data_IF_542531790090
#
_entry.id   IF_542531790090
#
_cell.length_a   1.000
_cell.length_b   1.000
_cell.length_c   1.000
_cell.angle_alpha   90.00
_cell.angle_beta   90.00
_cell.angle_gamma   90.00
#
_symmetry.space_group_name_H-M   'P 1'
#
loop_
_entity.id
_entity.type
_entity.pdbx_description
1 polymer ?
#
# COMPACT_ATOMS: atom_id res chain seq x y z
N UNK A 1 -15.97 15.96 -18.70
CA UNK A 1 -15.86 14.61 -18.54
C UNK A 1 -16.69 14.35 -17.23
N UNK A 2 -17.44 13.62 -18.16
CA UNK A 2 -18.56 13.16 -16.88
C UNK A 2 -18.13 12.16 -15.54
N UNK A 3 -18.62 12.22 -14.42
CA UNK A 3 -18.34 11.56 -13.22
C UNK A 3 -17.79 10.40 -13.08
N UNK A 4 -18.66 9.45 -14.06
CA UNK A 4 -18.10 7.93 -13.95
C UNK A 4 -16.85 7.96 -14.73
N UNK A 5 -16.24 8.37 -15.79
CA UNK A 5 -15.08 8.67 -16.19
C UNK A 5 -14.18 9.07 -15.52
N UNK A 6 -14.61 9.75 -14.03
CA UNK A 6 -13.38 10.49 -13.16
C UNK A 6 -13.00 9.11 -12.31
N UNK A 7 -13.94 8.56 -11.92
CA UNK A 7 -14.35 7.02 -10.63
C UNK A 7 -13.23 6.21 -11.63
N UNK A 8 -13.88 5.99 -12.87
CA UNK A 8 -12.97 4.74 -13.47
C UNK A 8 -11.25 5.10 -13.85
N UNK A 9 -10.69 6.11 -14.03
CA UNK A 9 -10.17 6.45 -14.91
C UNK A 9 -8.87 6.71 -13.54
N UNK A 10 -9.65 7.26 -12.42
CA UNK A 10 -8.64 8.03 -10.94
C UNK A 10 -9.03 7.10 -9.72
N UNK A 11 -9.96 6.13 -9.72
CA UNK A 11 -10.75 5.32 -8.89
C UNK A 11 -11.30 6.88 -7.34
N UNK A 12 -11.18 7.89 -7.38
CA UNK A 12 -11.85 8.98 -6.92
C UNK A 12 -12.72 9.28 -7.48
N UNK A 13 -13.92 10.17 -7.19
CA UNK A 13 -14.52 10.88 -7.52
C UNK A 13 -14.24 12.66 -7.39
N UNK A 14 -14.42 13.76 -8.30
CA UNK A 14 -13.51 14.87 -8.80
C UNK A 14 -14.16 15.93 -7.60
N UNK A 15 -15.05 15.53 -6.55
CA UNK A 15 -14.64 16.13 -5.04
C UNK A 15 -13.15 16.36 -4.45
N UNK A 16 -13.31 14.47 -4.02
CA UNK A 16 -11.96 13.92 -3.40
C UNK A 16 -10.80 14.41 -4.24
N UNK A 17 -10.87 14.60 -5.68
CA UNK A 17 -9.79 14.92 -5.94
C UNK A 17 -9.23 16.19 -5.78
N UNK A 18 -10.42 17.16 -6.08
CA UNK A 18 -10.13 18.33 -5.93
C UNK A 18 -9.69 19.02 -4.27
N UNK A 19 -10.14 18.41 -3.22
CA UNK A 19 -9.74 17.99 -2.08
C UNK A 19 -7.96 17.93 -1.61
N UNK A 20 -8.25 16.86 -2.55
CA UNK A 20 -6.53 16.49 -2.25
C UNK A 20 -5.48 17.15 -2.68
N UNK A 21 -5.80 17.67 -3.74
CA UNK A 21 -4.61 18.74 -4.62
C UNK A 21 -4.98 19.90 -3.45
N UNK A 22 -5.82 20.39 -2.98
CA UNK A 22 -5.75 21.36 -2.35
C UNK A 22 -5.13 21.36 -0.69
N UNK A 23 -4.94 20.10 -0.65
CA UNK A 23 -4.51 19.53 0.77
C UNK A 23 -2.67 19.83 0.33
N UNK A 24 -2.42 19.00 -0.85
CA UNK A 24 -1.09 18.82 -1.27
C UNK A 24 -0.28 19.83 -1.74
N UNK A 25 -1.36 20.97 -2.29
CA UNK A 25 -0.74 21.96 -3.06
C UNK A 25 0.24 22.30 -2.09
N UNK A 26 0.54 22.70 -0.70
CA UNK A 26 1.50 23.15 -0.07
C UNK A 26 2.90 22.94 -0.15
N UNK A 27 2.56 21.16 -0.05
CA UNK A 27 3.96 20.90 -0.29
C UNK A 27 4.43 20.54 -1.12
N UNK A 28 3.72 20.18 -2.46
CA UNK A 28 4.11 20.41 -4.17
C UNK A 28 4.93 22.00 -4.06
N UNK A 29 4.20 23.05 -3.85
CA UNK A 29 4.31 24.15 -4.21
C UNK A 29 5.91 24.74 -3.55
N UNK A 30 6.55 24.24 -2.22
CA UNK A 30 7.37 24.84 -1.59
C UNK A 30 8.74 25.09 -2.32
N UNK A 31 9.29 26.43 -2.31
CA UNK A 31 10.16 26.81 -3.36
C UNK A 31 11.29 26.35 -3.77
N UNK A 32 11.80 25.32 -2.51
CA UNK A 32 12.97 24.53 -2.46
C UNK A 32 13.49 23.83 -3.73
N UNK A 33 11.91 23.31 -4.58
CA UNK A 33 12.05 22.51 -5.50
C UNK A 33 10.75 22.49 -6.43
N UNK A 34 11.23 23.54 -7.58
CA UNK A 34 10.07 23.57 -8.60
C UNK A 34 10.91 23.48 -9.33
N UNK A 35 12.12 22.27 -9.95
CA UNK A 35 12.39 22.04 -11.06
C UNK A 35 12.03 21.50 -12.10
N UNK A 36 10.75 20.98 -12.19
CA UNK A 36 10.18 20.87 -13.14
C UNK A 36 9.39 21.58 -13.80
N UNK A 37 8.23 22.85 -13.57
CA UNK A 37 7.73 23.85 -13.89
C UNK A 37 6.11 23.19 -14.24
N UNK A 38 5.70 21.80 -13.78
CA UNK A 38 4.63 20.88 -13.87
C UNK A 38 4.15 21.66 -12.60
N UNK A 39 2.25 21.66 -12.53
CA UNK A 39 1.50 22.29 -11.81
C UNK A 39 1.11 21.47 -10.87
N UNK A 40 0.93 21.71 -9.81
CA UNK A 40 0.83 20.09 -8.69
C UNK A 40 -0.13 19.56 -8.84
N UNK A 41 -1.63 20.38 -9.58
CA UNK A 41 -2.81 19.48 -9.62
C UNK A 41 -2.31 18.41 -11.17
N UNK A 42 -1.43 19.06 -12.00
CA UNK A 42 -0.51 17.51 -12.84
C UNK A 42 -0.37 16.76 -12.84
N UNK A 43 0.91 16.94 -11.67
CA UNK A 43 1.43 16.16 -10.63
C UNK A 43 0.64 14.69 -9.64
N UNK A 44 -0.30 15.72 -9.37
CA UNK A 44 -1.37 14.81 -8.26
C UNK A 44 -2.23 13.86 -9.31
N UNK A 45 -2.61 14.27 -10.34
CA UNK A 45 -3.32 13.52 -11.47
C UNK A 45 -2.71 12.26 -12.21
N UNK A 46 -1.42 12.57 -12.29
CA UNK A 46 -0.61 11.93 -13.38
C UNK A 46 -0.05 10.39 -12.11
N UNK A 47 -0.03 10.97 -10.87
CA UNK A 47 0.57 9.87 -9.69
C UNK A 47 -1.19 8.89 -9.62
N UNK A 48 -2.18 9.43 -9.30
CA UNK A 48 -3.23 8.93 -9.35
C UNK A 48 -3.57 8.08 -10.44
N UNK A 49 -3.25 9.04 -11.76
CA UNK A 49 -3.86 7.59 -12.74
C UNK A 49 -2.63 6.51 -12.67
N UNK A 50 -1.55 6.70 -12.37
CA UNK A 50 -0.77 5.34 -12.15
C UNK A 50 -1.10 4.56 -10.96
N UNK A 51 -1.77 4.65 -10.18
CA UNK A 51 -2.15 3.89 -8.99
C UNK A 51 -3.27 3.20 -9.44
N UNK A 52 -3.99 3.89 -9.83
CA UNK A 52 -5.76 3.72 -10.71
C UNK A 52 -5.36 2.38 -11.87
N UNK A 53 -3.99 2.16 -12.52
CA UNK A 53 -4.23 1.85 -13.90
C UNK A 53 -3.61 0.75 -13.53
N UNK A 54 -2.57 0.44 -12.54
CA UNK A 54 -1.77 -0.24 -12.09
C UNK A 54 -0.48 -0.56 -13.51
N UNK A 55 -0.48 0.27 -14.30
CA UNK A 55 0.57 0.70 -15.37
C UNK A 55 1.81 0.61 -15.25
N UNK A 56 2.87 0.33 -16.18
CA UNK A 56 4.01 1.24 -15.75
C UNK A 56 4.20 2.30 -15.89
N UNK A 57 5.04 2.73 -15.02
CA UNK A 57 5.37 4.58 -15.39
C UNK A 57 5.89 4.88 -16.76
N UNK A 58 6.39 4.16 -17.85
CA UNK A 58 6.79 4.86 -18.62
C UNK A 58 5.26 5.04 -19.82
N UNK A 59 4.24 4.40 -19.42
CA UNK A 59 3.26 4.43 -20.22
C UNK A 59 2.15 5.36 -19.67
N UNK A 60 2.26 5.62 -18.22
CA UNK A 60 1.54 6.20 -17.22
C UNK A 60 2.30 8.14 -17.73
N UNK A 61 3.79 7.91 -18.00
CA UNK A 61 4.59 9.11 -18.30
C UNK A 61 3.91 9.72 -19.70
N UNK A 62 4.02 8.68 -20.22
CA UNK A 62 4.02 9.46 -21.78
C UNK A 62 2.33 9.86 -22.07
N UNK A 63 1.16 9.07 -21.59
CA UNK A 63 -0.20 9.77 -20.78
C UNK A 63 -0.17 11.23 -20.28
N UNK A 64 0.85 11.38 -19.66
CA UNK A 64 0.94 12.58 -18.84
C UNK A 64 1.68 13.93 -19.72
N UNK A 65 2.64 13.61 -20.47
CA UNK A 65 3.23 14.34 -21.63
C UNK A 65 4.42 14.17 -20.72
N UNK A 66 5.12 13.52 -19.78
CA UNK A 66 6.36 13.51 -19.31
C UNK A 66 7.61 12.64 -19.56
N UNK A 67 8.35 12.66 -19.56
CA UNK A 67 9.85 11.62 -19.66
C UNK A 67 9.58 10.80 -18.00
N UNK A 68 10.00 10.13 -18.36
CA UNK A 68 10.13 8.75 -16.99
C UNK A 68 10.98 9.10 -15.84
N UNK A 69 12.03 9.80 -16.23
CA UNK A 69 12.89 9.82 -15.10
C UNK A 69 11.75 11.64 -14.07
N UNK A 70 11.19 11.90 -14.77
CA UNK A 70 10.48 13.32 -14.44
C UNK A 70 9.46 12.73 -13.63
N UNK A 71 8.76 11.52 -14.47
CA UNK A 71 7.80 11.14 -13.71
C UNK A 71 7.64 10.22 -12.17
N UNK A 72 9.36 9.67 -12.12
CA UNK A 72 9.33 9.15 -11.55
C UNK A 72 10.22 9.93 -10.07
N UNK A 73 10.24 11.45 -10.26
CA UNK A 73 10.42 12.30 -9.32
C UNK A 73 9.37 12.94 -8.54
N UNK A 74 8.57 13.07 -9.66
CA UNK A 74 7.07 13.44 -9.20
C UNK A 74 6.65 12.70 -8.62
N UNK A 75 6.04 11.24 -8.59
CA UNK A 75 6.03 10.27 -8.15
C UNK A 75 6.66 10.19 -6.97
N UNK A 76 7.74 10.26 -6.42
CA UNK A 76 8.27 10.67 -5.48
C UNK A 76 7.89 11.41 -4.31
N UNK A 77 8.12 12.99 -4.89
CA UNK A 77 7.35 13.72 -4.49
C UNK A 77 5.96 13.89 -4.10
N UNK A 78 4.76 13.46 -4.84
CA UNK A 78 3.72 13.07 -4.50
C UNK A 78 3.56 11.95 -3.23
N UNK A 79 4.42 10.83 -3.53
CA UNK A 79 3.92 9.94 -1.98
C UNK A 79 4.46 10.38 -0.90
N UNK A 80 5.78 11.75 -1.18
CA UNK A 80 5.95 12.49 0.44
C UNK A 80 5.35 12.77 0.34
N UNK A 81 4.24 13.93 -0.05
CA UNK A 81 3.56 14.60 0.56
C UNK A 81 2.66 13.88 0.95
N UNK A 82 1.74 12.93 0.90
CA UNK A 82 1.00 11.75 1.02
C UNK A 82 1.31 11.15 2.40
N UNK A 83 2.30 10.71 2.68
CA UNK A 83 2.86 10.62 3.78
C UNK A 83 2.69 11.55 4.80
N UNK A 84 2.99 12.48 5.19
CA UNK A 84 2.73 13.64 5.73
C UNK A 84 1.66 13.47 6.15
N UNK A 85 0.24 13.29 5.46
CA UNK A 85 -0.83 13.31 5.50
C UNK A 85 -1.53 12.13 6.23
N UNK A 86 -0.84 10.48 6.24
CA UNK A 86 -0.93 9.82 5.80
C UNK A 86 -2.09 9.25 7.17
N UNK A 87 -1.67 10.10 8.65
CA UNK A 87 -1.76 9.59 9.97
C UNK A 87 -3.27 10.23 10.25
N UNK A 88 -4.23 11.09 9.25
CA UNK A 88 -5.24 11.66 8.99
C UNK A 88 -6.65 11.12 8.45
N UNK A 89 -5.88 10.12 7.94
CA UNK A 89 -6.76 9.20 6.90
C UNK A 89 -6.52 7.87 7.28
N UNK A 90 -5.23 7.24 7.98
CA UNK A 90 -5.13 5.68 8.41
C UNK A 90 -5.07 5.92 10.12
N UNK A 91 -5.77 5.58 10.68
CA UNK A 91 -6.42 5.38 11.95
C UNK A 91 -6.72 4.26 12.62
N UNK A 92 -6.08 3.53 13.44
CA UNK A 92 -6.03 2.20 14.27
C UNK A 92 -7.35 2.78 15.45
N UNK A 93 -7.89 2.20 15.55
CA UNK A 93 -9.16 1.63 16.71
C UNK A 93 -8.41 1.61 17.93
N UNK A 94 -8.28 2.43 19.10
CA UNK A 94 -8.01 2.50 20.46
C UNK A 94 -9.18 1.20 21.07
N UNK A 95 -8.55 1.00 22.30
CA UNK A 95 -8.68 -0.07 22.88
C UNK A 95 -10.44 0.49 23.54
N UNK A 96 -10.81 1.73 23.66
CA UNK A 96 -11.59 2.24 24.25
C UNK A 96 -12.95 2.34 22.90
N UNK A 97 -12.48 2.14 21.72
CA UNK A 97 -13.14 2.21 20.54
C UNK A 97 -13.74 0.89 19.73
N UNK A 98 -12.88 -0.17 20.82
CA UNK A 98 -12.82 -1.81 20.54
C UNK A 98 -14.81 -2.11 20.70
N UNK A 99 -15.06 -1.58 21.09
CA UNK A 99 -16.90 -1.96 21.66
C UNK A 99 -17.79 -1.51 20.25
N UNK A 100 -18.05 -0.15 20.22
CA UNK A 100 -18.50 0.77 19.23
C UNK A 100 -18.05 -0.44 17.78
N UNK A 101 -17.22 -0.53 17.78
CA UNK A 101 -16.29 -1.18 16.45
C UNK A 101 -17.27 -2.78 16.17
N UNK A 102 -17.06 -3.40 17.04
CA UNK A 102 -17.90 -4.55 17.55
C UNK A 102 -19.26 -4.90 17.35
N UNK A 103 -20.26 -3.59 17.47
CA UNK A 103 -21.37 -3.30 17.61
C UNK A 103 -21.78 -3.08 16.23
N UNK A 104 -20.58 -2.16 15.73
CA UNK A 104 -21.01 -2.06 13.96
C UNK A 104 -20.62 -3.20 12.76
N UNK A 105 -19.76 -3.91 13.31
CA UNK A 105 -19.79 -4.68 12.32
C UNK A 105 -20.77 -6.15 12.83
N UNK A 106 -21.32 -6.04 14.18
CA UNK A 106 -22.42 -6.82 14.04
C UNK A 106 -23.74 -6.34 13.45
N UNK A 107 -23.84 -5.14 13.17
CA UNK A 107 -24.83 -4.78 12.33
C UNK A 107 -25.26 -4.92 11.37
N UNK A 108 -23.61 -5.33 10.70
CA UNK A 108 -23.50 -5.06 9.15
C UNK A 108 -23.76 -6.61 8.68
N UNK A 109 -23.16 -7.64 9.63
CA UNK A 109 -23.01 -9.30 9.33
C UNK A 109 -23.43 -9.97 10.08
N UNK A 110 -23.79 -9.46 11.14
CA UNK A 110 -24.58 -10.48 12.68
C UNK A 110 -23.36 -11.28 12.85
N UNK A 111 -22.14 -10.89 12.65
CA UNK A 111 -21.38 -11.96 13.13
C UNK A 111 -20.52 -11.01 14.47
N UNK A 112 -20.88 -11.81 15.82
CA UNK A 112 -20.23 -11.02 16.76
C UNK A 112 -18.68 -11.17 17.07
N UNK A 113 -18.50 -10.22 17.80
CA UNK A 113 -16.71 -10.03 18.30
C UNK A 113 -16.11 -9.69 17.41
N UNK A 114 -16.11 -9.04 15.90
CA UNK A 114 -15.61 -8.47 15.34
C UNK A 114 -15.27 -7.33 15.30
N UNK A 115 -13.50 -7.24 15.24
CA UNK A 115 -12.88 -6.24 15.94
C UNK A 115 -12.37 -5.54 14.39
N UNK A 116 -12.18 -5.82 13.06
CA UNK A 116 -12.25 -5.61 11.96
C UNK A 116 -11.97 -6.63 10.89
N UNK A 117 -11.73 -6.47 9.74
CA UNK A 117 -11.60 -7.58 8.52
C UNK A 117 -10.19 -7.62 8.16
N UNK A 118 -8.92 -7.82 7.87
CA UNK A 118 -8.18 -8.15 7.14
C UNK A 118 -7.95 -8.37 5.86
N UNK A 119 -7.77 -7.92 4.83
CA UNK A 119 -7.45 -8.70 3.22
C UNK A 119 -6.00 -8.49 3.35
N UNK A 120 -5.45 -9.42 2.68
CA UNK A 120 -4.12 -9.87 2.12
C UNK A 120 -3.43 -10.08 0.63
N UNK A 121 -2.57 -9.16 0.81
CA UNK A 121 -2.26 -9.13 -0.84
C UNK A 121 -0.54 -9.60 -1.11
N UNK A 122 -0.39 -10.45 -1.46
CA UNK A 122 0.92 -10.65 -1.84
C UNK A 122 1.91 -10.49 -2.98
N UNK A 123 2.86 -9.10 -2.33
CA UNK A 123 2.94 -8.84 -3.31
C UNK A 123 4.59 -9.16 -4.21
N UNK A 124 4.54 -9.86 -5.06
CA UNK A 124 5.93 -10.09 -6.00
C UNK A 124 7.26 -9.35 -6.24
N UNK A 125 8.00 -9.43 -5.31
CA UNK A 125 9.50 -9.00 -5.56
C UNK A 125 10.59 -9.17 -6.65
N UNK A 126 10.32 -8.55 -7.83
CA UNK A 126 11.12 -9.08 -9.20
C UNK A 126 12.74 -8.34 -8.99
N UNK A 127 12.77 -7.76 -7.97
CA UNK A 127 14.38 -7.15 -7.04
C UNK A 127 14.16 -7.62 -6.06
N UNK A 128 15.03 -8.67 -4.86
CA UNK A 128 15.21 -8.63 -3.43
C UNK A 128 16.32 -8.36 -3.20
N UNK A 129 16.14 -7.73 -1.80
CA UNK A 129 17.59 -7.59 -1.26
C UNK A 129 18.16 -9.10 -1.15
N UNK A 130 19.54 -8.85 -1.65
CA UNK A 130 20.72 -10.36 -1.27
C UNK A 130 20.71 -10.18 0.28
N UNK A 131 20.89 -9.35 0.64
CA UNK A 131 20.88 -9.64 2.75
C UNK A 131 19.41 -10.11 3.16
N UNK A 132 19.09 -10.59 3.61
CA UNK A 132 17.83 -10.91 4.01
C UNK A 132 17.06 -11.70 3.34
N UNK A 133 17.85 -12.56 2.11
CA UNK A 133 16.40 -12.75 0.90
C UNK A 133 15.60 -13.95 1.81
N UNK A 134 15.88 -14.84 3.06
CA UNK A 134 15.63 -15.38 3.34
C UNK A 134 14.00 -14.92 3.65
N UNK A 135 13.95 -13.75 4.11
CA UNK A 135 12.82 -13.03 5.17
C UNK A 135 11.75 -12.69 3.96
N UNK A 136 11.98 -13.09 2.72
CA UNK A 136 10.96 -12.89 1.68
C UNK A 136 11.14 -14.01 0.62
N UNK A 137 11.40 -15.19 0.98
CA UNK A 137 11.29 -16.28 0.30
C UNK A 137 10.59 -17.23 0.71
N UNK A 138 9.47 -17.89 0.08
CA UNK A 138 8.46 -18.59 0.67
C UNK A 138 9.07 -20.12 0.84
N UNK A 139 8.26 -21.40 0.93
CA UNK A 139 9.18 -22.86 0.88
C UNK A 139 8.73 -22.97 -0.59
N UNK A 140 8.44 -22.43 -1.51
CA UNK A 140 8.51 -22.43 -3.03
C UNK A 140 9.59 -22.07 -3.43
N UNK A 141 10.18 -21.14 -3.09
CA UNK A 141 11.35 -20.66 -3.47
C UNK A 141 10.82 -19.15 -4.41
N UNK A 142 9.67 -18.81 -3.96
CA UNK A 142 9.47 -17.24 -4.63
C UNK A 142 9.76 -15.91 -3.71
N UNK A 143 10.02 -14.83 -4.63
CA UNK A 143 10.18 -13.97 -3.45
C UNK A 143 8.52 -12.71 -3.45
N UNK A 144 8.67 -12.96 -2.03
CA UNK A 144 7.28 -11.83 -1.98
C UNK A 144 6.95 -10.88 -0.83
N UNK A 145 6.33 -10.01 -0.44
CA UNK A 145 6.05 -9.58 0.20
C UNK A 145 4.65 -9.48 0.78
N UNK A 146 4.24 -9.52 2.23
CA UNK A 146 2.94 -9.53 2.79
C UNK A 146 2.54 -8.26 2.87
N UNK A 147 1.50 -7.54 2.10
CA UNK A 147 0.56 -6.60 2.35
C UNK A 147 -0.16 -6.86 2.72
N UNK A 148 -0.76 -6.54 4.24
CA UNK A 148 -2.15 -6.11 4.31
C UNK A 148 -2.59 -4.95 4.71
N UNK A 149 -4.14 -5.83 4.80
CA UNK A 149 -5.39 -4.09 4.73
C UNK A 149 -5.96 -4.14 5.77
N UNK A 150 -6.06 -3.68 7.04
CA UNK A 150 -7.37 -3.95 8.14
C UNK A 150 -8.24 -2.59 7.35
N UNK A 151 -9.57 -3.20 7.35
CA UNK A 151 -10.95 -2.11 6.88
C UNK A 151 -11.62 -2.33 7.98
N UNK A 152 -11.79 -1.18 8.76
CA UNK A 152 -12.49 -0.92 9.54
C UNK A 152 -14.70 -0.66 9.18
N UNK A 153 -15.48 -1.09 10.02
CA UNK A 153 -16.86 -0.73 9.62
C UNK A 153 -17.53 0.21 9.10
N UNK A 154 -16.75 0.99 9.25
CA UNK A 154 -16.64 2.44 8.67
C UNK A 154 -16.11 2.88 7.38
N UNK A 155 -15.02 2.04 6.64
CA UNK A 155 -14.11 1.83 5.67
C UNK A 155 -12.93 2.52 6.23
N UNK A 156 -12.42 2.71 7.29
CA UNK A 156 -11.20 3.23 7.83
C UNK A 156 -10.15 2.43 7.53
N UNK A 157 -9.35 2.67 6.85
CA UNK A 157 -8.41 2.10 6.20
C UNK A 157 -7.32 1.60 7.18
N UNK A 158 -6.33 0.18 7.47
CA UNK A 158 -5.28 0.17 8.02
C UNK A 158 -4.31 -0.92 7.43
N UNK A 159 -2.66 -0.12 7.37
CA UNK A 159 -2.21 -1.21 6.23
C UNK A 159 -1.12 -1.64 7.09
N UNK A 160 -0.45 -2.52 6.82
CA UNK A 160 1.03 -3.37 7.59
C UNK A 160 1.26 -4.09 6.56
N UNK A 161 2.77 -3.97 6.43
CA UNK A 161 3.51 -4.44 5.24
C UNK A 161 4.37 -4.89 6.14
N UNK A 162 4.54 -6.69 5.87
CA UNK A 162 5.33 -7.67 6.93
C UNK A 162 6.33 -8.45 5.86
N UNK A 163 7.51 -8.85 6.30
CA UNK A 163 8.27 -10.19 5.77
C UNK A 163 7.45 -11.31 5.80
N UNK A 164 7.77 -12.68 5.08
CA UNK A 164 7.43 -13.86 5.14
C UNK A 164 7.49 -14.74 6.46
N UNK A 165 6.41 -14.91 7.49
CA UNK A 165 6.74 -15.03 8.68
C UNK A 165 7.29 -17.08 8.35
N UNK A 166 8.53 -17.07 7.97
CA UNK A 166 8.82 -18.37 7.79
C UNK A 166 9.14 -18.98 9.80
N UNK A 167 8.16 -19.49 10.37
CA UNK A 167 8.27 -20.00 11.94
C UNK A 167 8.37 -21.41 11.59
N UNK A 168 8.35 -21.87 11.39
CA UNK A 168 8.58 -23.58 11.23
C UNK A 168 9.78 -23.69 10.39
N UNK A 169 10.50 -25.03 11.32
CA UNK A 169 11.89 -25.88 11.17
C UNK A 169 13.08 -25.09 11.32
N UNK A 170 13.28 -25.01 13.17
CA UNK A 170 14.37 -25.38 13.56
C UNK A 170 14.53 -26.64 14.16
N UNK A 171 13.46 -27.70 14.27
CA UNK A 171 13.60 -28.79 15.10
C UNK A 171 13.68 -30.33 14.24
N UNK A 172 13.96 -30.00 13.00
CA UNK A 172 14.28 -31.68 12.47
C UNK A 172 15.98 -31.70 11.92
N UNK A 173 16.70 -31.20 12.52
CA UNK A 173 18.07 -31.60 12.31
C UNK A 173 19.33 -32.47 13.55
N UNK A 174 18.11 -32.85 14.80
CA UNK A 174 18.99 -33.47 15.60
C UNK A 174 18.85 -35.17 15.32
N UNK A 175 17.77 -35.44 14.83
CA UNK A 175 17.41 -37.25 14.88
C UNK A 175 18.05 -37.98 13.29
N UNK A 176 18.71 -37.90 13.04
CA UNK A 176 19.56 -38.48 11.91
C UNK A 176 20.88 -38.77 12.30
N UNK A 177 21.41 -38.98 13.09
CA UNK A 177 22.76 -39.20 13.16
C UNK A 177 23.14 -40.38 14.19
N UNK A 178 22.06 -41.25 14.59
CA UNK A 178 21.86 -42.50 15.26
C UNK A 178 21.42 -43.41 15.05
N UNK A 179 21.34 -43.75 13.47
CA UNK A 179 20.89 -45.18 13.24
C UNK A 179 21.98 -46.05 12.54
N UNK A 180 23.35 -45.77 12.15
CA UNK A 180 24.69 -46.28 11.54
C UNK A 180 25.64 -46.88 12.66
N UNK A 181 25.15 -48.00 13.57
CA UNK A 181 25.72 -48.23 14.52
C UNK A 181 25.47 -49.90 15.18
N UNK A 182 24.62 -50.87 14.33
CA UNK A 182 24.89 -52.19 14.34
C UNK A 182 24.14 -52.97 12.79
N UNK A 183 26.00 -53.16 12.86
CA UNK A 183 26.29 -54.31 12.82
C UNK A 183 28.06 -54.95 11.86
#
# INVERSE_FOLDING_TARGET
MEERHVIITYRLDRATIQELCTQLEPDLMSAICHPTGIPPQVQVLSVLHFLASGSFQTTVAIASGMSQPMFSNVLSRVFSALLKHMRSYIVFPQVEDLLTVKSDFYALGHIPNIIGAIDGTHVALVHHPRRSEQVYRNQKSYHFMNVQMEDGPDGGVVAAVEPVDNEDEEAEEEDMDNRDSVI
#
